data_IF_973721645389
#
_entry.id   IF_973721645389
#
_cell.length_a   1.000
_cell.length_b   1.000
_cell.length_c   1.000
_cell.angle_alpha   90.00
_cell.angle_beta   90.00
_cell.angle_gamma   90.00
#
_symmetry.space_group_name_H-M   'P 1'
#
loop_
_entity.id
_entity.type
_entity.pdbx_description
1 polymer ?
#
# COMPACT_ATOMS: atom_id res chain seq x y z
N UNK A 1 3.90 24.04 15.15
CA UNK A 1 2.26 23.50 14.41
C UNK A 1 1.84 22.18 14.94
N UNK A 2 0.58 22.57 14.96
CA UNK A 2 0.07 21.56 16.63
C UNK A 2 -0.40 19.67 15.99
N UNK A 3 -0.40 18.91 16.78
CA UNK A 3 -0.59 17.22 16.53
C UNK A 3 -2.05 17.51 15.87
N UNK A 4 -3.30 18.96 16.48
CA UNK A 4 -4.83 18.87 15.99
C UNK A 4 -4.50 19.16 14.70
N UNK A 5 -3.96 20.23 14.44
CA UNK A 5 -3.56 20.29 13.26
C UNK A 5 -3.41 19.36 12.23
N UNK A 6 -2.44 18.75 12.27
CA UNK A 6 -2.10 17.28 11.54
C UNK A 6 -3.08 16.35 11.46
N UNK A 7 -3.57 16.04 12.63
CA UNK A 7 -5.20 15.26 12.86
C UNK A 7 -6.24 15.73 11.98
N UNK A 8 -6.33 16.71 11.94
CA UNK A 8 -7.44 17.53 11.29
C UNK A 8 -7.32 17.30 9.56
N UNK A 9 -6.15 17.38 9.31
CA UNK A 9 -5.48 17.54 7.97
C UNK A 9 -5.42 16.10 7.58
N UNK A 10 -5.04 14.88 8.39
CA UNK A 10 -4.92 13.51 7.79
C UNK A 10 -6.16 12.89 7.91
N UNK A 11 -7.30 13.46 8.54
CA UNK A 11 -8.68 13.09 8.65
C UNK A 11 -9.70 13.51 6.94
N UNK A 12 -9.15 14.66 6.87
CA UNK A 12 -9.68 15.13 5.36
C UNK A 12 -9.47 14.83 4.12
N UNK A 13 -9.78 13.86 3.54
CA UNK A 13 -8.99 13.29 2.38
C UNK A 13 -8.59 13.66 1.17
N UNK A 14 -9.64 15.06 0.85
CA UNK A 14 -9.93 16.13 0.06
C UNK A 14 -8.50 16.83 -0.04
N UNK A 15 -7.92 16.55 1.25
CA UNK A 15 -6.54 17.27 1.12
C UNK A 15 -5.25 16.66 0.21
N UNK A 16 -5.52 15.45 -0.11
CA UNK A 16 -4.58 14.67 -0.55
C UNK A 16 -4.86 14.35 -1.90
N UNK A 17 -5.04 15.37 -2.89
CA UNK A 17 -5.28 15.09 -4.68
C UNK A 17 -3.77 14.72 -5.26
N UNK A 18 -2.63 15.43 -4.96
CA UNK A 18 -1.45 15.11 -5.84
C UNK A 18 -0.23 14.34 -4.86
N UNK A 19 0.81 13.90 -5.47
CA UNK A 19 1.64 13.19 -4.88
C UNK A 19 2.08 14.44 -3.78
N UNK A 20 2.48 15.80 -4.47
CA UNK A 20 2.79 16.94 -3.66
C UNK A 20 2.20 17.16 -2.12
N UNK A 21 0.85 17.22 -2.22
CA UNK A 21 0.07 17.12 -0.77
C UNK A 21 0.40 16.38 -0.24
N UNK A 22 0.96 15.09 -0.32
CA UNK A 22 1.47 13.63 0.75
C UNK A 22 2.51 14.12 1.26
N UNK A 23 3.60 14.77 0.10
CA UNK A 23 4.62 14.88 0.46
C UNK A 23 4.51 16.27 1.60
N UNK A 24 4.15 17.31 1.63
CA UNK A 24 3.72 18.12 2.58
C UNK A 24 3.17 18.14 3.84
N UNK A 25 2.27 17.12 3.64
CA UNK A 25 1.75 16.54 4.77
C UNK A 25 3.25 15.92 5.71
N UNK A 26 3.58 14.99 4.89
CA UNK A 26 5.17 14.05 5.50
C UNK A 26 5.76 15.24 5.99
N UNK A 27 6.47 16.45 5.61
CA UNK A 27 7.24 17.16 6.03
C UNK A 27 6.66 17.82 7.17
N UNK A 28 5.68 18.44 7.30
CA UNK A 28 4.79 18.76 8.60
C UNK A 28 4.58 17.52 9.64
N UNK A 29 4.75 16.36 9.23
CA UNK A 29 4.26 15.63 10.19
C UNK A 29 6.08 15.46 10.59
N UNK A 30 7.43 15.45 10.02
CA UNK A 30 8.35 15.17 10.39
C UNK A 30 9.06 16.32 11.22
N UNK A 31 8.60 17.10 10.66
CA UNK A 31 8.97 18.35 11.78
C UNK A 31 8.53 18.37 12.89
N UNK A 32 6.86 17.86 13.38
CA UNK A 32 6.31 17.82 14.68
C UNK A 32 7.05 16.77 15.47
N UNK A 33 6.95 15.98 15.20
CA UNK A 33 7.75 14.83 15.85
C UNK A 33 9.41 14.91 15.92
N UNK A 34 10.00 15.68 15.71
CA UNK A 34 11.29 16.70 16.18
C UNK A 34 11.10 16.56 17.83
N UNK A 35 10.39 17.74 18.24
CA UNK A 35 9.92 18.06 19.53
C UNK A 35 8.96 18.34 20.27
N UNK A 36 7.70 17.58 19.17
CA UNK A 36 6.18 17.32 19.90
C UNK A 36 5.77 16.09 20.42
N UNK A 37 6.83 15.03 21.05
CA UNK A 37 6.76 14.27 21.35
C UNK A 37 6.60 14.17 22.72
N UNK A 38 5.72 13.18 23.28
CA UNK A 38 5.97 13.07 25.10
C UNK A 38 7.49 11.92 25.36
N UNK A 39 7.42 10.71 24.34
CA UNK A 39 8.24 9.90 24.52
C UNK A 39 8.79 9.52 23.38
N UNK A 40 10.06 8.72 22.97
CA UNK A 40 9.98 7.81 21.87
C UNK A 40 10.37 6.37 22.32
N UNK A 41 9.71 5.51 22.01
CA UNK A 41 9.69 4.21 22.91
C UNK A 41 10.41 3.19 21.85
N UNK A 42 11.36 2.40 22.68
CA UNK A 42 12.41 1.42 21.60
C UNK A 42 11.20 -0.13 21.87
N UNK A 43 11.08 -0.64 20.84
CA UNK A 43 10.54 -2.01 20.71
C UNK A 43 11.62 -2.61 21.19
N UNK A 44 11.54 -3.52 22.73
CA UNK A 44 12.29 -4.79 23.07
C UNK A 44 12.71 -6.00 22.52
N UNK A 45 11.60 -6.48 21.53
CA UNK A 45 12.34 -7.17 20.78
C UNK A 45 12.92 -7.27 19.06
N UNK A 46 12.56 -6.52 18.96
CA UNK A 46 13.25 -5.49 17.55
C UNK A 46 13.23 -4.24 17.61
N UNK A 47 14.70 -3.74 17.46
CA UNK A 47 14.87 -2.44 18.27
C UNK A 47 14.63 -1.54 17.16
N UNK A 48 14.82 -1.70 15.87
CA UNK A 48 14.87 -0.70 15.07
C UNK A 48 13.40 -0.55 14.70
N UNK A 49 12.36 -1.35 15.39
CA UNK A 49 10.91 -0.14 15.67
C UNK A 49 10.47 0.23 16.71
N UNK A 50 9.95 1.48 16.00
CA UNK A 50 9.82 2.26 17.70
C UNK A 50 7.93 2.96 17.45
N UNK A 51 7.84 3.32 18.81
CA UNK A 51 6.58 3.98 18.77
C UNK A 51 6.43 5.05 19.38
N UNK A 52 5.85 6.29 19.08
CA UNK A 52 5.97 7.61 19.70
C UNK A 52 4.83 7.91 20.05
N UNK A 53 5.02 8.16 21.27
CA UNK A 53 3.80 8.98 22.20
C UNK A 53 3.60 10.38 22.31
N UNK A 54 2.13 10.44 22.05
CA UNK A 54 1.89 12.12 22.13
C UNK A 54 1.95 12.24 23.45
N UNK A 55 1.66 13.97 23.51
CA UNK A 55 1.68 14.28 24.50
C UNK A 55 -0.13 14.75 25.06
N UNK A 56 -0.48 15.45 26.10
CA UNK A 56 -1.96 15.68 26.11
C UNK A 56 -2.96 15.37 25.02
N UNK A 57 -2.20 16.40 24.28
CA UNK A 57 -3.09 16.69 22.47
C UNK A 57 -3.27 15.67 21.68
N UNK A 58 -2.21 14.84 22.29
CA UNK A 58 -2.85 13.40 21.50
C UNK A 58 -3.51 12.11 22.30
N UNK A 59 -4.08 12.83 23.30
CA UNK A 59 -4.40 11.72 24.47
C UNK A 59 -3.08 10.76 25.26
N UNK A 60 -2.20 11.40 24.64
CA UNK A 60 -0.97 10.34 25.51
C UNK A 60 -1.25 8.68 24.48
N UNK A 61 -1.89 8.81 23.33
CA UNK A 61 -1.68 7.66 22.53
C UNK A 61 -0.57 7.12 21.69
N UNK A 62 -0.09 6.19 22.00
CA UNK A 62 0.97 5.84 20.99
C UNK A 62 0.88 5.51 19.39
N UNK A 63 1.70 5.79 19.06
CA UNK A 63 1.31 5.50 17.42
C UNK A 63 1.79 3.70 17.36
N UNK A 64 1.34 3.06 15.78
CA UNK A 64 1.75 1.72 15.40
C UNK A 64 3.18 2.32 15.53
N UNK A 65 3.69 0.89 15.28
CA UNK A 65 5.16 0.40 15.40
C UNK A 65 6.17 1.40 13.73
N UNK A 66 6.68 1.71 14.00
CA UNK A 66 7.33 2.77 13.25
C UNK A 66 8.50 1.95 12.83
N UNK A 67 9.45 1.82 11.16
CA UNK A 67 10.66 1.18 10.98
C UNK A 67 11.63 2.25 11.12
N UNK A 68 12.80 2.42 12.12
CA UNK A 68 13.41 3.32 11.83
C UNK A 68 14.51 3.35 11.05
N UNK A 69 15.04 2.13 9.93
CA UNK A 69 15.38 1.91 9.09
C UNK A 69 14.86 2.20 7.83
N UNK A 70 13.63 2.90 7.74
CA UNK A 70 12.83 2.83 6.80
C UNK A 70 12.39 4.51 6.70
N UNK A 71 11.99 4.72 7.94
CA UNK A 71 11.22 6.67 8.03
C UNK A 71 12.68 7.30 8.13
N UNK A 72 12.73 8.42 7.32
CA UNK A 72 12.91 9.33 6.99
C UNK A 72 13.22 10.28 8.42
N UNK A 73 14.41 10.83 8.93
CA UNK A 73 14.35 11.87 9.54
C UNK A 73 14.27 13.22 8.45
N UNK A 74 13.41 14.12 9.30
CA UNK A 74 13.04 15.48 8.84
C UNK A 74 13.90 16.68 7.55
N UNK A 75 15.68 16.32 8.02
CA UNK A 75 16.74 16.81 7.67
C UNK A 75 16.86 16.10 6.50
N UNK A 76 16.73 14.65 6.37
CA UNK A 76 17.14 14.17 5.19
C UNK A 76 15.71 14.24 4.23
N UNK A 77 14.84 13.75 4.69
CA UNK A 77 13.16 13.89 3.58
C UNK A 77 13.07 14.96 2.59
N UNK A 78 13.45 16.41 2.94
CA UNK A 78 13.91 17.14 2.34
C UNK A 78 13.85 16.83 0.66
N UNK A 79 15.11 16.63 0.68
CA UNK A 79 16.41 16.04 -0.26
C UNK A 79 15.79 14.88 -0.76
N UNK A 80 15.52 14.17 -0.35
CA UNK A 80 14.85 12.28 -0.51
C UNK A 80 14.02 12.31 -1.39
N UNK A 81 12.79 13.61 -1.05
CA UNK A 81 11.15 13.88 -1.57
C UNK A 81 11.51 14.58 -2.91
N UNK A 82 12.61 15.26 -3.18
CA UNK A 82 13.31 15.91 -4.21
C UNK A 82 13.46 14.55 -5.22
N UNK A 83 14.44 13.53 -4.96
CA UNK A 83 14.97 12.32 -5.58
C UNK A 83 13.94 11.46 -5.91
N UNK A 84 12.55 11.25 -4.84
CA UNK A 84 11.90 10.40 -5.58
C UNK A 84 11.11 11.09 -6.82
N UNK A 85 10.58 11.93 -6.60
CA UNK A 85 9.77 12.64 -7.73
C UNK A 85 11.08 12.62 -9.25
N UNK A 86 12.26 13.05 -9.15
CA UNK A 86 13.14 12.45 -9.89
C UNK A 86 13.51 11.32 -10.39
N UNK A 87 13.36 9.78 -9.53
CA UNK A 87 13.08 8.63 -10.07
C UNK A 87 11.69 8.32 -10.82
N UNK A 88 10.64 9.31 -10.17
CA UNK A 88 9.60 8.54 -10.95
C UNK A 88 9.54 9.06 -12.31
N UNK A 89 9.98 10.50 -12.45
CA UNK A 89 10.19 10.98 -13.93
C UNK A 89 10.82 10.21 -14.98
N UNK A 90 12.13 9.87 -14.37
CA UNK A 90 13.17 8.60 -15.05
C UNK A 90 12.17 7.63 -15.41
N UNK A 91 11.73 6.71 -14.26
CA UNK A 91 11.11 5.36 -14.15
C UNK A 91 9.39 5.66 -15.80
N UNK A 92 9.25 6.96 -15.82
CA UNK A 92 8.08 7.37 -16.95
C UNK A 92 9.19 7.18 -17.97
N UNK A 93 10.31 8.03 -18.24
CA UNK A 93 10.85 8.08 -19.41
C UNK A 93 11.90 6.95 -19.65
N UNK A 94 11.49 6.01 -18.97
CA UNK A 94 12.60 4.79 -18.64
C UNK A 94 13.18 4.39 -20.17
N UNK A 95 12.48 4.11 -21.33
CA UNK A 95 13.01 4.04 -22.33
C UNK A 95 14.02 4.82 -23.09
N UNK A 96 14.48 5.89 -22.43
CA UNK A 96 16.01 6.70 -22.34
C UNK A 96 16.86 6.50 -21.84
N UNK A 97 16.42 6.57 -20.25
CA UNK A 97 17.22 6.10 -19.41
C UNK A 97 16.61 5.69 -17.89
N UNK A 98 17.12 4.27 -17.47
CA UNK A 98 16.68 3.64 -16.24
C UNK A 98 17.35 4.67 -14.94
N UNK A 99 16.29 4.66 -13.85
CA UNK A 99 17.16 5.51 -12.72
C UNK A 99 18.43 4.65 -12.19
N UNK A 100 19.43 4.53 -11.54
CA UNK A 100 19.98 4.26 -10.90
C UNK A 100 19.35 3.15 -9.96
N UNK A 101 19.74 1.81 -9.98
CA UNK A 101 19.63 0.83 -9.00
C UNK A 101 19.92 1.50 -7.49
N UNK A 102 20.74 2.38 -7.13
CA UNK A 102 21.27 2.50 -5.72
C UNK A 102 20.11 3.74 -5.66
N UNK A 103 18.96 4.59 -6.27
CA UNK A 103 17.80 5.09 -5.69
C UNK A 103 16.73 4.25 -5.51
N UNK A 104 16.34 2.91 -5.79
CA UNK A 104 15.39 2.20 -5.24
C UNK A 104 14.81 2.52 -3.74
N UNK A 105 16.00 2.00 -2.87
CA UNK A 105 16.06 3.09 -1.54
C UNK A 105 15.03 3.94 -1.20
N UNK A 106 15.37 5.12 -2.27
CA UNK A 106 14.32 6.44 -2.03
C UNK A 106 12.96 6.11 -2.54
N UNK A 107 12.53 5.19 -3.16
CA UNK A 107 11.58 4.86 -3.67
C UNK A 107 10.38 4.37 -2.27
N UNK A 108 11.40 3.06 -1.91
CA UNK A 108 10.72 2.18 -0.86
C UNK A 108 10.74 3.32 0.37
N UNK A 109 11.49 3.71 0.95
CA UNK A 109 11.64 5.01 2.18
C UNK A 109 10.69 6.00 1.66
N UNK A 110 10.66 6.32 0.64
CA UNK A 110 9.67 7.71 0.44
C UNK A 110 8.38 7.65 0.77
N UNK A 111 8.09 6.54 -0.05
CA UNK A 111 6.48 5.99 0.27
C UNK A 111 6.49 5.22 1.23
N UNK A 112 7.23 4.46 2.08
CA UNK A 112 7.33 4.22 3.66
C UNK A 112 6.79 5.37 4.48
N UNK A 113 7.89 6.14 4.08
CA UNK A 113 7.56 7.55 5.49
C UNK A 113 6.47 8.49 5.23
N UNK A 114 6.26 8.83 3.71
CA UNK A 114 5.02 9.45 3.47
C UNK A 114 3.47 8.63 4.12
N UNK A 115 3.84 7.39 3.73
CA UNK A 115 2.52 6.44 4.55
C UNK A 115 2.08 6.38 6.01
N UNK A 116 3.52 6.29 6.73
CA UNK A 116 3.40 6.10 8.00
C UNK A 116 3.15 7.02 8.66
N UNK A 117 3.77 8.36 8.02
CA UNK A 117 3.45 10.47 8.49
C UNK A 117 1.67 10.32 8.91
N UNK A 118 1.08 9.39 8.06
CA UNK A 118 -0.39 9.73 7.71
C UNK A 118 -0.76 8.66 8.99
N UNK A 119 -0.67 7.76 8.92
CA UNK A 119 -1.08 6.31 10.10
C UNK A 119 -0.37 7.01 11.47
N UNK A 120 0.41 7.37 11.58
CA UNK A 120 1.08 7.39 13.13
C UNK A 120 0.22 8.61 13.45
N UNK A 121 0.05 10.10 12.55
CA UNK A 121 -0.55 10.98 13.04
C UNK A 121 -2.40 10.46 13.47
N UNK A 122 -3.04 10.10 12.56
CA UNK A 122 -4.41 9.51 12.49
C UNK A 122 -4.14 8.59 13.99
N UNK A 123 -3.10 7.58 14.36
CA UNK A 123 -3.24 7.15 15.92
C UNK A 123 -3.44 8.30 17.04
N UNK A 124 -2.74 9.62 16.82
CA UNK A 124 -3.67 10.81 17.64
C UNK A 124 -5.22 10.91 17.88
N UNK A 125 -5.83 10.38 17.40
CA UNK A 125 -7.46 10.43 17.29
C UNK A 125 -8.33 9.76 18.62
N UNK A 126 -9.07 10.12 19.39
CA UNK A 126 -9.44 9.89 20.27
C UNK A 126 -9.94 8.71 20.42
N UNK A 127 -10.25 7.73 21.90
CA UNK A 127 -10.57 6.46 21.99
C UNK A 127 -11.65 6.42 20.79
N UNK A 128 -12.30 5.42 20.33
CA UNK A 128 -13.45 5.27 20.12
C UNK A 128 -13.38 5.20 18.37
N UNK A 129 -12.19 6.46 17.97
CA UNK A 129 -12.31 6.65 16.72
C UNK A 129 -11.08 5.53 15.71
N UNK A 130 -10.95 4.52 16.31
CA UNK A 130 -9.50 3.32 15.73
C UNK A 130 -9.87 2.84 14.50
N UNK A 131 -11.09 2.94 13.95
CA UNK A 131 -12.15 2.32 12.20
C UNK A 131 -11.89 3.26 11.89
N UNK A 132 -12.19 4.48 11.95
CA UNK A 132 -12.03 5.92 11.33
C UNK A 132 -10.58 6.29 10.64
N UNK A 133 -9.67 5.68 11.54
CA UNK A 133 -8.03 6.05 11.23
C UNK A 133 -7.72 5.26 10.53
N UNK A 134 -8.20 3.68 10.36
CA UNK A 134 -7.95 2.46 10.23
C UNK A 134 -8.32 2.48 8.16
N UNK A 135 -9.45 3.31 8.15
CA UNK A 135 -10.33 3.55 6.87
C UNK A 135 -9.47 4.88 6.50
N UNK A 136 -9.67 5.38 6.82
CA UNK A 136 -8.65 7.24 6.40
C UNK A 136 -7.24 6.22 5.86
N UNK A 137 -6.71 5.67 6.34
CA UNK A 137 -5.31 5.66 6.28
C UNK A 137 -4.90 4.20 5.26
N UNK A 138 -6.21 3.45 5.40
CA UNK A 138 -6.12 2.77 4.05
C UNK A 138 -6.83 3.40 2.81
N UNK A 139 -7.47 4.14 2.32
CA UNK A 139 -7.99 5.11 1.52
C UNK A 139 -6.99 5.97 0.88
N UNK A 140 -6.45 6.34 1.80
CA UNK A 140 -5.08 7.65 1.29
C UNK A 140 -3.80 6.56 1.17
N UNK A 141 -3.40 5.75 1.46
CA UNK A 141 -2.61 4.12 0.63
C UNK A 141 -3.23 4.17 -0.75
N UNK A 142 -4.32 3.92 -0.70
CA UNK A 142 -4.89 3.27 -2.48
C UNK A 142 -4.22 4.69 -3.06
N UNK A 143 -4.79 5.82 -2.79
CA UNK A 143 -5.26 6.74 -3.87
C UNK A 143 -3.68 7.25 -3.89
N UNK A 144 -2.61 7.39 -3.36
CA UNK A 144 -1.20 7.49 -3.10
C UNK A 144 -0.29 6.48 -4.11
N UNK A 145 -0.76 4.68 -3.82
CA UNK A 145 -0.38 4.06 -4.60
C UNK A 145 -1.03 4.45 -6.13
N UNK A 146 -2.14 5.01 -6.60
CA UNK A 146 -2.76 5.31 -8.00
C UNK A 146 -1.85 6.70 -8.73
N UNK A 147 -1.79 7.41 -7.61
CA UNK A 147 -1.43 8.50 -8.17
C UNK A 147 0.47 8.38 -8.59
N UNK A 148 1.24 7.34 -7.62
CA UNK A 148 2.56 7.13 -8.28
C UNK A 148 1.96 6.18 -9.35
N UNK A 149 1.49 5.43 -10.12
CA UNK A 149 1.22 4.94 -11.55
C UNK A 149 1.06 5.78 -12.02
N UNK A 150 0.17 6.73 -11.81
CA UNK A 150 -0.12 7.86 -12.63
C UNK A 150 0.66 8.96 -12.95
N UNK A 151 1.58 9.49 -12.13
CA UNK A 151 2.83 9.70 -12.58
C UNK A 151 3.85 9.13 -13.20
N UNK A 152 3.37 7.89 -13.59
CA UNK A 152 4.64 6.93 -14.79
C UNK A 152 3.56 6.96 -16.06
N UNK A 153 2.77 7.37 -16.36
CA UNK A 153 1.91 8.01 -17.62
C UNK A 153 1.14 6.62 -18.16
N UNK A 154 0.81 5.46 -16.90
CA UNK A 154 -0.08 4.59 -16.83
C UNK A 154 -1.38 4.84 -16.27
N UNK A 155 -2.35 4.42 -16.77
CA UNK A 155 -3.45 4.43 -16.44
C UNK A 155 -4.12 3.36 -15.42
N UNK A 156 -4.39 4.28 -14.23
CA UNK A 156 -4.93 3.30 -13.13
C UNK A 156 -5.90 4.23 -12.66
N UNK A 157 -7.28 3.19 -12.65
CA UNK A 157 -8.17 3.25 -11.79
C UNK A 157 -8.51 2.73 -10.82
N UNK A 158 -9.16 3.39 -9.56
CA UNK A 158 -10.22 2.67 -8.96
C UNK A 158 -12.05 2.36 -9.37
N UNK A 159 -11.98 1.12 -9.27
CA UNK A 159 -13.59 1.15 -9.79
C UNK A 159 -13.98 -0.24 -9.74
N UNK A 160 -15.11 -0.76 -10.04
CA UNK A 160 -15.88 -2.19 -10.11
C UNK A 160 -15.79 -2.45 -11.55
N UNK A 161 -15.30 -3.85 -12.12
CA UNK A 161 -14.78 -4.23 -13.42
C UNK A 161 -16.45 -4.72 -13.73
N UNK A 162 -17.48 -5.05 -14.79
CA UNK A 162 -18.41 -5.47 -14.71
C UNK A 162 -18.26 -7.18 -15.56
N UNK A 163 -18.34 -7.61 -14.92
CA UNK A 163 -17.92 -9.34 -15.26
C UNK A 163 -19.61 -9.71 -16.06
N UNK A 164 -19.32 -9.98 -17.17
CA UNK A 164 -20.29 -11.09 -18.15
C UNK A 164 -20.55 -12.29 -18.04
N UNK A 165 -21.63 -12.48 -17.24
CA UNK A 165 -21.67 -14.50 -16.76
C UNK A 165 -22.94 -14.45 -18.19
N UNK A 166 -22.17 -15.72 -18.80
CA UNK A 166 -22.70 -15.99 -20.40
C UNK A 166 -23.00 -17.94 -19.41
N UNK A 167 -24.26 -17.82 -20.64
CA UNK A 167 -24.60 -19.51 -20.43
C UNK A 167 -23.64 -20.55 -21.53
N UNK A 168 -24.00 -21.68 -21.47
CA UNK A 168 -23.76 -22.74 -22.56
C UNK A 168 -23.94 -22.40 -23.79
N UNK A 169 -24.49 -21.27 -24.19
CA UNK A 169 -24.76 -20.88 -25.71
C UNK A 169 -24.00 -20.06 -25.93
N UNK A 170 -23.25 -19.24 -24.80
CA UNK A 170 -22.97 -17.50 -25.06
C UNK A 170 -23.56 -16.35 -24.60
N UNK A 171 -24.89 -16.54 -24.41
CA UNK A 171 -25.55 -15.69 -24.06
C UNK A 171 -25.20 -14.96 -22.85
N UNK A 172 -25.03 -13.70 -22.41
CA UNK A 172 -25.24 -13.16 -21.34
C UNK A 172 -26.38 -12.75 -20.39
N UNK A 173 -26.42 -13.65 -19.58
CA UNK A 173 -27.49 -13.81 -18.30
C UNK A 173 -27.51 -12.50 -17.70
N UNK A 174 -26.64 -11.49 -17.20
CA UNK A 174 -26.52 -10.94 -16.43
C UNK A 174 -24.64 -10.27 -16.11
N UNK A 175 -24.38 -9.09 -15.19
CA UNK A 175 -23.53 -8.57 -14.84
C UNK A 175 -22.79 -9.10 -13.45
N UNK A 176 -21.74 -9.05 -13.40
CA UNK A 176 -21.37 -9.25 -11.92
C UNK A 176 -20.15 -8.19 -11.50
N UNK A 177 -20.39 -7.44 -10.44
CA UNK A 177 -19.97 -6.37 -10.35
C UNK A 177 -18.68 -6.91 -9.42
N UNK A 178 -17.06 -6.67 -9.70
CA UNK A 178 -15.63 -6.81 -9.32
C UNK A 178 -14.79 -5.77 -8.67
N UNK A 179 -15.01 -5.44 -7.87
CA UNK A 179 -14.72 -4.14 -6.99
C UNK A 179 -13.49 -4.13 -6.89
N UNK A 180 -12.75 -3.59 -7.49
CA UNK A 180 -11.09 -3.26 -7.32
C UNK A 180 -10.47 -2.10 -6.98
N UNK A 181 -9.26 -2.33 -6.10
CA UNK A 181 -8.68 -1.19 -5.64
C UNK A 181 -7.68 -0.47 -6.52
N UNK A 182 -7.21 -1.24 -7.67
CA UNK A 182 -6.30 -1.05 -8.73
C UNK A 182 -6.74 -1.69 -10.17
N UNK A 183 -6.70 -1.02 -10.79
CA UNK A 183 -7.39 -1.42 -12.54
C UNK A 183 -6.18 -0.77 -12.90
N UNK A 184 -5.21 -1.21 -13.72
CA UNK A 184 -4.39 -1.04 -14.52
C UNK A 184 -4.57 -1.09 -15.91
N UNK A 185 -4.60 -0.13 -16.60
CA UNK A 185 -5.14 -0.21 -17.98
C UNK A 185 -3.82 0.01 -18.81
N UNK A 186 -3.41 -0.21 -20.11
CA UNK A 186 -3.10 0.10 -21.47
C UNK A 186 -3.59 -0.55 -22.45
N UNK A 187 -3.80 0.44 -23.72
CA UNK A 187 -4.23 0.41 -25.18
C UNK A 187 -5.33 -0.43 -25.17
N UNK A 188 -6.13 0.73 -24.20
CA UNK A 188 -7.72 0.10 -23.99
C UNK A 188 -8.08 -1.52 -24.10
N UNK A 189 -6.90 -2.08 -23.07
CA UNK A 189 -7.05 -3.19 -22.28
C UNK A 189 -6.78 -3.09 -20.89
N UNK A 190 -7.68 -3.70 -20.44
CA UNK A 190 -7.26 -4.23 -18.59
C UNK A 190 -6.02 -4.77 -18.82
N UNK A 191 -4.71 -4.70 -17.79
CA UNK A 191 -3.80 -5.33 -17.90
C UNK A 191 -3.34 -5.94 -16.47
N UNK A 192 -3.85 -5.35 -15.68
CA UNK A 192 -3.84 -5.88 -14.07
C UNK A 192 -4.57 -5.15 -13.13
N UNK A 193 -5.17 -6.07 -12.48
CA UNK A 193 -5.64 -5.69 -11.17
C UNK A 193 -4.84 -5.81 -10.04
N UNK A 194 -5.03 -5.20 -9.07
CA UNK A 194 -4.22 -4.79 -7.98
C UNK A 194 -4.67 -4.67 -6.71
N UNK A 195 -4.60 -4.88 -5.42
CA UNK A 195 -5.49 -4.69 -4.11
C UNK A 195 -3.96 -3.93 -3.70
N UNK A 196 -4.23 -2.88 -2.97
CA UNK A 196 -3.22 -2.38 -1.87
C UNK A 196 -4.24 -1.97 -0.15
N UNK A 197 -3.50 -2.82 0.24
CA UNK A 197 -3.39 -2.37 1.95
C UNK A 197 -2.63 -2.18 2.73
N UNK A 198 -2.95 -1.75 3.95
CA UNK A 198 -1.58 -1.32 4.91
C UNK A 198 -1.30 -2.57 5.58
N UNK A 199 -1.56 -3.74 5.67
CA UNK A 199 -1.42 -4.77 6.34
C UNK A 199 -2.32 -6.27 5.69
N UNK A 200 -1.24 -7.49 5.28
CA UNK A 200 -1.73 -8.10 4.55
C UNK A 200 -2.79 -9.02 6.04
N UNK A 201 -2.81 -9.35 7.03
CA UNK A 201 -3.72 -10.46 7.79
C UNK A 201 -4.53 -11.60 7.01
N UNK A 202 -5.96 -11.44 7.81
CA UNK A 202 -6.53 -12.91 6.72
C UNK A 202 -7.27 -11.74 5.43
N UNK A 203 -6.73 -10.84 5.02
CA UNK A 203 -7.02 -9.96 3.26
C UNK A 203 -6.64 -10.97 2.72
N UNK A 204 -5.13 -11.33 2.87
CA UNK A 204 -4.48 -11.76 2.23
C UNK A 204 -5.27 -13.24 1.22
N UNK A 205 -6.27 -13.63 2.04
CA UNK A 205 -6.79 -14.49 1.57
C UNK A 205 -7.68 -14.28 0.73
N UNK A 206 -8.46 -13.09 0.71
CA UNK A 206 -9.36 -12.42 -0.12
C UNK A 206 -8.76 -12.49 -1.89
N UNK A 207 -7.70 -11.69 -1.99
CA UNK A 207 -6.75 -11.45 -2.61
C UNK A 207 -6.74 -12.83 -3.47
N UNK A 208 -6.16 -13.59 -3.11
CA UNK A 208 -5.67 -15.10 -3.48
C UNK A 208 -6.98 -15.88 -4.30
N UNK A 209 -8.73 -15.26 -3.59
CA UNK A 209 -9.76 -15.81 -4.08
C UNK A 209 -9.64 -14.91 -4.86
N UNK A 210 -10.18 -13.84 -5.13
CA UNK A 210 -10.24 -12.68 -5.79
C UNK A 210 -9.62 -13.31 -7.39
N UNK A 211 -8.76 -13.32 -7.54
CA UNK A 211 -7.71 -13.37 -8.73
C UNK A 211 -8.28 -15.03 -8.73
N UNK A 212 -8.35 -16.03 -8.11
CA UNK A 212 -8.56 -16.93 -8.81
C UNK A 212 -10.42 -17.02 -9.20
N UNK A 213 -11.23 -16.25 -8.94
CA UNK A 213 -12.66 -16.08 -9.03
C UNK A 213 -12.89 -15.64 -10.79
N UNK A 214 -12.39 -14.41 -10.45
CA UNK A 214 -12.09 -13.70 -11.80
C UNK A 214 -11.48 -14.12 -12.98
N UNK A 215 -10.12 -14.67 -12.81
CA UNK A 215 -9.82 -15.61 -14.03
C UNK A 215 -10.35 -16.87 -14.51
N UNK A 216 -11.37 -17.58 -13.30
CA UNK A 216 -12.59 -18.90 -13.45
C UNK A 216 -13.40 -17.95 -14.38
N UNK A 217 -14.14 -16.95 -13.90
CA UNK A 217 -15.33 -16.18 -14.88
C UNK A 217 -14.90 -15.88 -16.13
N UNK A 218 -13.98 -14.70 -16.35
CA UNK A 218 -13.21 -14.40 -17.35
C UNK A 218 -12.64 -15.51 -18.58
N UNK A 219 -12.39 -16.20 -17.89
CA UNK A 219 -11.71 -17.78 -18.94
C UNK A 219 -10.36 -16.67 -19.25
N UNK A 220 -9.76 -15.77 -18.77
CA UNK A 220 -8.62 -15.01 -18.84
C UNK A 220 -7.30 -15.65 -17.48
N UNK A 221 -5.79 -15.07 -18.24
CA UNK A 221 -5.49 -15.34 -17.01
C UNK A 221 -4.83 -13.85 -16.87
N UNK A 222 -5.68 -12.74 -16.16
CA UNK A 222 -5.32 -11.87 -15.96
C UNK A 222 -4.51 -11.62 -15.11
N UNK A 223 -3.20 -10.76 -14.86
CA UNK A 223 -2.26 -10.82 -13.78
C UNK A 223 -3.06 -9.99 -12.61
N UNK A 224 -2.39 -10.25 -11.00
CA UNK A 224 -2.74 -9.62 -10.28
C UNK A 224 -1.99 -10.40 -9.10
N UNK A 225 -1.86 -8.86 -8.95
CA UNK A 225 -0.86 -8.11 -7.75
C UNK A 225 -1.58 -7.70 -6.24
N UNK A 226 -0.58 -8.01 -5.21
CA UNK A 226 -1.00 -7.08 -3.96
C UNK A 226 0.21 -6.15 -3.50
N UNK A 227 0.02 -5.04 -2.64
CA UNK A 227 1.27 -3.98 -2.17
C UNK A 227 0.56 -3.84 -1.04
N UNK A 228 1.32 -3.73 -0.66
CA UNK A 228 1.24 -4.08 1.24
C UNK A 228 2.39 -3.19 1.83
N UNK A 229 2.01 -1.98 2.83
CA UNK A 229 2.69 -0.94 3.51
C UNK A 229 4.31 -2.26 4.35
N UNK A 230 2.76 -2.76 5.30
CA UNK A 230 4.19 -3.68 6.65
C UNK A 230 2.98 -4.72 6.76
N UNK A 231 3.27 -5.72 7.40
CA UNK A 231 3.02 -6.76 8.48
C UNK A 231 3.49 -6.69 10.12
N UNK A 232 3.51 -5.54 10.75
CA UNK A 232 4.07 -5.40 11.83
C UNK A 232 2.81 -4.42 12.53
N UNK A 233 2.38 -5.53 14.10
CA UNK A 233 1.67 -4.35 15.01
C UNK A 233 2.32 -4.40 16.59
N UNK A 234 1.66 -3.53 17.11
CA UNK A 234 1.73 -3.94 18.56
C UNK A 234 1.83 -4.82 19.07
N UNK A 235 2.05 -5.20 20.20
CA UNK A 235 2.39 -6.33 20.66
C UNK A 235 1.57 -5.98 21.92
N UNK A 236 0.35 -7.03 22.33
CA UNK A 236 -0.21 -6.94 23.24
C UNK A 236 0.30 -7.49 24.65
N UNK A 237 0.41 -6.41 25.40
CA UNK A 237 0.78 -6.97 26.92
C UNK A 237 0.19 -6.67 28.08
N UNK A 238 0.11 -7.60 28.99
CA UNK A 238 -0.26 -6.86 29.96
C UNK A 238 0.32 -6.21 31.33
N UNK A 239 2.01 -6.25 30.92
CA UNK A 239 3.07 -6.21 31.92
C UNK A 239 3.26 -4.66 31.54
N UNK A 240 3.03 -3.71 32.40
CA UNK A 240 3.45 -2.12 31.98
C UNK A 240 5.12 -1.82 31.75
N UNK A 241 5.13 -1.25 30.85
CA UNK A 241 6.20 -0.70 29.98
C UNK A 241 7.33 -1.97 29.46
N UNK A 242 6.65 -2.80 28.99
CA UNK A 242 7.01 -4.06 27.91
C UNK A 242 6.55 -3.47 26.72
N UNK A 243 7.29 -2.76 25.52
CA UNK A 243 6.64 -2.76 24.17
C UNK A 243 7.37 -3.21 23.30
N UNK A 244 6.54 -4.38 22.33
CA UNK A 244 7.27 -5.16 21.50
C UNK A 244 6.36 -4.81 20.02
N UNK A 245 6.88 -5.55 19.42
CA UNK A 245 5.83 -5.82 18.14
C UNK A 245 5.52 -7.14 17.69
N UNK A 246 4.88 -7.58 16.99
CA UNK A 246 4.28 -8.96 16.82
C UNK A 246 4.21 -8.76 14.78
N UNK A 247 4.79 -10.04 14.57
CA UNK A 247 4.61 -10.31 12.86
C UNK A 247 2.87 -10.72 12.70
N UNK A 248 2.38 -10.04 11.37
CA UNK A 248 0.67 -10.08 11.12
C UNK A 248 0.90 -10.75 9.96
N UNK A 249 1.79 -11.03 9.48
CA UNK A 249 2.15 -12.50 7.93
C UNK A 249 1.67 -14.00 8.56
N UNK A 250 0.58 -14.06 7.46
CA UNK A 250 -0.02 -15.40 8.22
C UNK A 250 0.89 -16.21 6.42
N UNK A 251 2.12 -16.33 7.12
CA UNK A 251 2.89 -17.74 5.94
C UNK A 251 2.26 -18.84 5.46
N UNK A 252 1.08 -19.44 6.13
CA UNK A 252 1.30 -20.61 6.14
C UNK A 252 0.09 -20.38 4.97
N UNK A 253 -0.58 -19.49 5.06
CA UNK A 253 -1.51 -19.31 4.23
C UNK A 253 -1.33 -18.82 2.74
N UNK A 254 -0.35 -18.06 2.76
CA UNK A 254 0.25 -17.23 1.60
C UNK A 254 0.75 -18.52 0.77
N UNK A 255 1.47 -19.63 1.57
CA UNK A 255 1.95 -20.80 1.01
C UNK A 255 1.10 -21.64 0.26
N UNK A 256 0.42 -22.12 0.88
CA UNK A 256 -0.76 -22.92 0.80
C UNK A 256 -1.29 -22.46 -0.52
N UNK A 257 -1.77 -21.03 -0.58
CA UNK A 257 -2.67 -20.29 -1.88
C UNK A 257 -1.45 -20.69 -3.03
N UNK A 258 -0.42 -19.82 -2.61
CA UNK A 258 0.47 -20.11 -4.25
C UNK A 258 1.08 -21.67 -4.73
N UNK A 259 0.69 -22.51 -3.70
CA UNK A 259 1.16 -23.56 -4.03
C UNK A 259 -0.30 -24.57 -4.73
N UNK A 260 -0.93 -24.26 -4.00
CA UNK A 260 -2.61 -25.23 -3.91
C UNK A 260 -3.78 -24.40 -4.98
N UNK A 261 -3.80 -23.05 -4.51
CA UNK A 261 -4.74 -22.42 -5.23
C UNK A 261 -4.27 -21.70 -6.80
N UNK A 262 -3.20 -20.74 -6.86
CA UNK A 262 -2.89 -20.05 -7.82
C UNK A 262 -1.71 -18.92 -7.12
N UNK A 263 -0.62 -18.61 -7.82
CA UNK A 263 0.08 -17.98 -7.14
C UNK A 263 -0.53 -16.73 -7.94
N UNK A 264 0.39 -15.38 -7.25
CA UNK A 264 0.32 -13.71 -7.12
C UNK A 264 0.64 -13.98 -8.46
N UNK A 265 0.77 -12.55 -9.06
CA UNK A 265 1.89 -12.78 -10.02
C UNK A 265 2.69 -11.11 -9.49
N UNK A 266 2.75 -10.70 -8.45
CA UNK A 266 3.66 -9.88 -7.77
C UNK A 266 2.86 -9.74 -6.45
N UNK A 267 3.83 -9.80 -5.46
CA UNK A 267 3.58 -9.24 -3.98
C UNK A 267 4.64 -8.67 -3.71
N UNK A 268 4.10 -6.82 -2.83
CA UNK A 268 5.17 -6.15 -3.06
C UNK A 268 5.01 -5.76 -1.41
N UNK A 269 6.30 -5.12 -0.41
CA UNK A 269 6.13 -4.64 0.59
C UNK A 269 6.98 -3.54 0.50
N UNK A 270 6.29 -2.53 1.37
CA UNK A 270 7.53 -1.04 1.44
C UNK A 270 8.38 -1.80 2.93
N UNK A 271 8.17 -2.28 4.13
CA UNK A 271 8.41 -2.71 4.97
C UNK A 271 8.20 -4.75 5.19
N UNK A 272 9.62 -5.04 4.16
CA UNK A 272 9.61 -6.75 4.01
C UNK A 272 10.23 -7.62 5.29
N UNK A 273 9.43 -8.01 5.73
CA UNK A 273 9.39 -8.74 7.22
C UNK A 273 10.58 -9.87 6.92
N UNK A 274 11.66 -10.03 7.72
CA UNK A 274 13.06 -11.12 7.55
C UNK A 274 12.58 -12.57 6.70
N UNK A 275 11.55 -12.79 7.64
CA UNK A 275 11.01 -14.36 6.98
C UNK A 275 10.46 -14.52 5.83
N UNK A 276 10.09 -13.63 5.03
CA UNK A 276 9.84 -13.46 3.79
C UNK A 276 11.12 -13.18 3.18
N UNK A 277 12.19 -12.80 3.38
CA UNK A 277 13.44 -12.58 2.49
C UNK A 277 14.22 -14.14 3.10
N UNK A 278 14.24 -14.72 3.81
CA UNK A 278 14.77 -16.00 4.66
C UNK A 278 14.65 -17.16 4.16
N UNK A 279 13.51 -17.28 3.83
CA UNK A 279 12.12 -18.57 3.45
C UNK A 279 12.14 -18.90 1.66
N UNK A 280 12.79 -20.22 1.36
CA UNK A 280 12.89 -19.70 -0.19
C UNK A 280 11.88 -19.62 -0.67
N UNK A 281 10.60 -20.29 -0.42
CA UNK A 281 8.92 -20.07 -0.90
C UNK A 281 8.39 -18.90 -0.97
N UNK A 282 8.82 -18.23 -0.11
CA UNK A 282 8.84 -16.89 -0.05
C UNK A 282 9.29 -15.64 -0.82
N UNK A 283 10.52 -16.07 -0.12
CA UNK A 283 11.10 -15.21 -1.32
C UNK A 283 11.33 -15.00 -2.79
N UNK A 284 11.01 -15.76 -3.17
CA UNK A 284 10.76 -16.26 -4.98
C UNK A 284 9.35 -15.84 -5.56
N UNK A 285 7.96 -14.91 -4.62
CA UNK A 285 6.99 -14.63 -4.40
C UNK A 285 6.59 -13.06 -3.90
N UNK A 286 7.38 -12.90 -2.78
CA UNK A 286 7.36 -11.59 -2.30
C UNK A 286 8.83 -10.36 -2.61
N UNK A 287 8.53 -9.42 -2.78
CA UNK A 287 9.43 -8.18 -2.98
C UNK A 287 9.49 -7.34 -2.05
N UNK A 288 10.57 -6.30 -2.47
CA UNK A 288 9.56 -4.78 -1.98
C UNK A 288 9.51 -4.30 -3.34
N UNK A 289 8.50 -3.26 -3.05
CA UNK A 289 8.01 -1.94 -3.48
C UNK A 289 8.51 -1.53 -4.74
N UNK A 290 10.01 -1.18 -4.76
CA UNK A 290 10.72 -1.06 -5.66
C UNK A 290 10.70 -1.73 -6.86
N UNK A 291 10.42 -3.37 -7.15
CA UNK A 291 10.81 -4.51 -7.75
C UNK A 291 9.07 -3.57 -8.46
N UNK A 292 8.04 -3.57 -8.15
CA UNK A 292 7.34 -2.74 -8.82
C UNK A 292 7.14 -2.00 -9.69
N UNK A 293 7.62 -0.96 -9.11
CA UNK A 293 7.87 0.45 -10.27
C UNK A 293 8.97 0.15 -10.69
N UNK A 294 10.34 -0.42 -10.84
CA UNK A 294 11.21 -0.71 -11.55
C UNK A 294 10.83 -1.73 -12.48
N UNK A 295 10.45 -2.50 -12.41
CA UNK A 295 10.39 -3.63 -13.37
C UNK A 295 8.98 -4.65 -13.61
N UNK A 296 8.49 -4.97 -12.60
CA UNK A 296 7.33 -5.75 -12.60
C UNK A 296 6.11 -4.71 -13.53
N UNK A 297 5.88 -3.89 -13.39
CA UNK A 297 4.90 -3.20 -13.52
C UNK A 297 4.87 -2.74 -15.65
N UNK A 298 5.81 -2.67 -15.52
CA UNK A 298 6.44 -2.49 -17.34
C UNK A 298 5.99 -4.27 -17.98
N UNK A 299 6.62 -4.76 -17.30
CA UNK A 299 6.79 -6.62 -17.89
C UNK A 299 5.25 -6.63 -17.52
N UNK A 300 4.01 -6.50 -16.81
CA UNK A 300 3.32 -7.15 -16.76
C UNK A 300 2.44 -6.41 -17.90
N UNK A 301 2.34 -4.89 -17.72
CA UNK A 301 2.02 -4.21 -19.06
C UNK A 301 2.01 -4.74 -20.44
N UNK A 302 3.15 -5.10 -20.39
CA UNK A 302 3.44 -5.71 -21.74
C UNK A 302 2.96 -7.04 -22.04
N UNK A 303 2.26 -7.30 -21.12
CA UNK A 303 1.27 -8.81 -21.61
C UNK A 303 -0.32 -8.62 -22.09
N UNK A 304 -0.37 -9.33 -22.81
CA UNK A 304 -2.03 -9.34 -23.78
C UNK A 304 -2.92 -9.35 -21.84
N UNK A 305 -3.58 -7.89 -22.12
CA UNK A 305 -5.23 -7.70 -21.26
C UNK A 305 -6.02 -8.33 -21.69
N UNK A 306 -7.32 -7.96 -21.14
CA UNK A 306 -8.69 -8.00 -21.45
C UNK A 306 -9.10 -6.81 -22.10
N UNK A 307 -10.17 -7.24 -22.96
CA UNK A 307 -10.23 -5.72 -23.41
C UNK A 307 -11.61 -4.79 -22.97
N UNK A 308 -11.67 -3.84 -22.76
CA UNK A 308 -12.27 -2.79 -21.92
C UNK A 308 -13.31 -2.74 -22.97
N UNK A 309 -14.05 -3.01 -23.97
CA UNK A 309 -15.37 -3.64 -24.37
C UNK A 309 -15.86 -4.45 -24.04
N UNK A 310 -15.21 -5.45 -23.23
CA UNK A 310 -15.62 -7.20 -22.70
C UNK A 310 -15.80 -6.72 -21.11
N UNK A 311 -15.35 -5.75 -20.71
CA UNK A 311 -15.30 -5.31 -18.85
C UNK A 311 -15.46 -3.84 -19.39
N UNK A 312 -16.54 -3.51 -18.77
CA UNK A 312 -17.08 -2.15 -18.43
C UNK A 312 -16.63 -1.86 -16.73
N UNK A 313 -15.64 -0.50 -16.85
CA UNK A 313 -14.79 -0.22 -15.80
C UNK A 313 -15.55 1.23 -14.89
N UNK A 314 -16.27 0.39 -14.18
CA UNK A 314 -17.26 1.62 -13.21
C UNK A 314 -16.09 2.63 -12.68
N UNK A 315 -16.03 3.52 -12.68
CA UNK A 315 -15.18 4.49 -11.40
C UNK A 315 -15.58 4.90 -10.18
N UNK A 316 -14.83 4.77 -9.47
CA UNK A 316 -15.57 5.20 -8.40
C UNK A 316 -14.83 5.01 -7.15
N UNK A 317 -14.59 5.58 -6.54
CA UNK A 317 -14.13 5.25 -5.20
C UNK A 317 -15.09 4.17 -4.17
N UNK A 318 -14.69 3.25 -3.29
CA UNK A 318 -15.32 2.26 -3.07
C UNK A 318 -16.33 2.83 -1.85
N UNK A 319 -17.55 3.41 -2.47
CA UNK A 319 -18.54 3.96 -2.02
C UNK A 319 -18.76 3.55 -0.40
N UNK A 320 -19.25 3.88 0.56
CA UNK A 320 -19.42 3.52 1.79
C UNK A 320 -20.01 2.75 2.11
N UNK A 321 -20.13 1.04 2.22
CA UNK A 321 -21.18 -0.07 2.88
C UNK A 321 -20.92 0.79 3.91
N UNK A 322 -22.04 0.72 4.53
CA UNK A 322 -21.94 1.51 6.14
C UNK A 322 -22.10 0.26 7.10
#
# INVERSE_FOLDING_TARGET
>A
MSLTSLVNHATDKERFQTLQDYINFCKRYLQFIETGLQARIVSQNENHYQFYQYQKDGFYNITRPVNTLLMYEQAIFEDASVKFLQVLTQLRERDIQLPDNRLRQVLVRTIYTIQQSIGAALDALPSGKSNQARKVNGDLFERLIRLIISELDVDCVAGTAQVPIKDDNGEILFNMSYQHDLLISKEDELRIIGSVKTSSKDRIDKIFVDKFLYNKLTATNLPHIAIFLNDVQRKKTKQLNKYGINSTFLSGHFKAYTIRLNPLDGVYYCDIRPNMVTDSLLSQNIQTIDYFFYDDLWRLLSRHGQSLEEVEIEEGEAQDSE
#
